data_IF_481936258584
#
_entry.id   IF_481936258584
#
_cell.length_a   1.000
_cell.length_b   1.000
_cell.length_c   1.000
_cell.angle_alpha   90.00
_cell.angle_beta   90.00
_cell.angle_gamma   90.00
#
_symmetry.space_group_name_H-M   'P 1'
#
loop_
_entity.id
_entity.type
_entity.pdbx_description
1 polymer ?
#
# COMPACT_ATOMS: atom_id res chain seq x y z
N UNK A 1 5.64 -11.69 -13.65
CA UNK A 1 4.52 -10.61 -14.49
C UNK A 1 3.37 -11.35 -14.49
N UNK A 2 2.65 -11.14 -13.75
CA UNK A 2 0.95 -11.90 -13.78
C UNK A 2 0.37 -11.36 -15.11
N UNK A 3 -0.18 -11.38 -15.78
CA UNK A 3 -0.58 -11.16 -17.04
C UNK A 3 -2.30 -10.87 -16.62
N UNK A 4 -2.81 -10.10 -16.33
CA UNK A 4 -3.96 -9.66 -16.20
C UNK A 4 -5.25 -10.31 -16.65
N UNK A 5 -5.99 -11.14 -16.28
CA UNK A 5 -7.16 -11.95 -17.09
C UNK A 5 -8.34 -10.79 -17.29
N UNK A 6 -8.46 -9.77 -18.01
CA UNK A 6 -9.30 -9.04 -17.77
C UNK A 6 -10.51 -9.79 -19.11
N UNK A 7 -11.54 -9.65 -18.84
CA UNK A 7 -12.55 -9.97 -20.23
C UNK A 7 -12.68 -8.47 -21.16
N UNK A 8 -11.95 -9.19 -22.34
CA UNK A 8 -11.78 -8.22 -23.88
C UNK A 8 -13.45 -7.12 -24.14
N UNK A 9 -13.98 -7.63 -24.06
CA UNK A 9 -15.96 -7.47 -24.24
C UNK A 9 -15.69 -5.84 -23.35
N UNK A 10 -15.65 -4.91 -24.26
CA UNK A 10 -16.92 -3.26 -23.26
C UNK A 10 -17.82 -3.86 -23.00
N UNK A 11 -18.78 -3.19 -22.33
CA UNK A 11 -20.17 -3.68 -21.78
C UNK A 11 -19.72 -4.68 -20.76
N UNK A 12 -18.40 -5.50 -20.26
CA UNK A 12 -18.31 -6.65 -19.00
C UNK A 12 -17.09 -6.08 -18.46
N UNK A 13 -17.51 -6.67 -16.91
CA UNK A 13 -16.77 -5.64 -15.82
C UNK A 13 -15.19 -6.02 -16.01
N UNK A 14 -14.19 -5.13 -16.16
CA UNK A 14 -12.90 -5.19 -16.26
C UNK A 14 -12.17 -5.59 -14.97
N UNK A 15 -12.55 -6.35 -14.00
CA UNK A 15 -11.58 -6.86 -12.93
C UNK A 15 -10.71 -7.21 -13.05
N UNK A 16 -9.43 -7.05 -12.29
CA UNK A 16 -8.28 -7.52 -12.78
C UNK A 16 -7.30 -8.34 -11.69
N UNK A 17 -8.57 -9.23 -11.23
CA UNK A 17 -7.91 -10.29 -10.77
C UNK A 17 -8.41 -11.79 -10.77
N UNK A 18 -9.44 -11.60 -11.86
CA UNK A 18 -10.73 -12.53 -11.88
C UNK A 18 -11.55 -12.40 -13.35
N UNK A 19 -11.15 -13.17 -13.88
CA UNK A 19 -12.06 -12.82 -15.42
C UNK A 19 -13.83 -12.48 -14.47
N UNK A 20 -14.65 -11.53 -14.75
CA UNK A 20 -15.91 -11.18 -14.41
C UNK A 20 -17.26 -10.87 -15.68
N UNK A 21 -18.20 -12.19 -15.91
CA UNK A 21 -18.88 -12.02 -16.93
C UNK A 21 -19.98 -10.88 -16.36
N UNK A 22 -20.31 -10.00 -15.35
CA UNK A 22 -21.07 -9.35 -14.78
C UNK A 22 -21.37 -8.24 -15.58
N UNK A 23 -22.42 -7.23 -16.43
CA UNK A 23 -22.57 -6.29 -16.76
C UNK A 23 -21.82 -4.88 -16.21
N UNK A 24 -21.26 -3.98 -16.99
CA UNK A 24 -20.95 -3.15 -16.47
C UNK A 24 -22.03 -2.21 -16.16
N UNK A 25 -22.10 -0.90 -15.08
CA UNK A 25 -22.96 -0.21 -14.32
C UNK A 25 -22.82 0.89 -14.72
N UNK A 26 -23.82 1.98 -15.29
CA UNK A 26 -23.88 2.88 -15.52
C UNK A 26 -23.73 4.28 -14.56
N UNK A 27 -22.72 4.93 -14.90
CA UNK A 27 -22.83 6.15 -14.02
C UNK A 27 -24.13 7.04 -14.26
N UNK A 28 -24.42 8.42 -13.44
CA UNK A 28 -25.65 8.89 -13.08
C UNK A 28 -25.34 9.71 -14.75
N UNK A 29 -24.20 10.04 -15.08
CA UNK A 29 -23.62 10.83 -16.51
C UNK A 29 -24.03 10.29 -17.77
N UNK A 30 -24.43 9.02 -17.46
CA UNK A 30 -24.75 7.74 -18.70
C UNK A 30 -23.46 6.94 -19.02
N UNK A 31 -22.45 7.25 -19.04
CA UNK A 31 -21.12 7.05 -19.03
C UNK A 31 -20.99 5.39 -18.02
N UNK A 32 -20.58 4.46 -18.64
CA UNK A 32 -20.47 3.09 -17.90
C UNK A 32 -19.33 3.09 -17.11
N UNK A 33 -19.24 2.85 -15.96
CA UNK A 33 -18.15 2.45 -14.74
C UNK A 33 -16.97 1.05 -15.70
N UNK A 34 -16.19 0.80 -15.05
CA UNK A 34 -15.29 -0.06 -15.63
C UNK A 34 -15.64 -1.89 -14.94
N UNK A 35 -16.01 -1.42 -13.43
CA UNK A 35 -16.25 -2.69 -12.63
C UNK A 35 -18.00 -2.44 -13.10
N UNK A 36 -18.69 -4.13 -12.57
CA UNK A 36 -20.00 -4.35 -12.21
C UNK A 36 -20.42 -3.83 -11.07
N UNK A 37 -21.36 -3.58 -10.31
CA UNK A 37 -22.25 -3.48 -9.07
C UNK A 37 -21.70 -4.07 -8.00
N UNK A 38 -21.19 -5.59 -8.13
CA UNK A 38 -20.87 -5.98 -6.86
C UNK A 38 -18.89 -5.69 -6.82
N UNK A 39 -18.28 -5.48 -7.68
CA UNK A 39 -17.05 -5.07 -7.56
C UNK A 39 -16.70 -3.93 -7.25
N UNK A 40 -17.71 -2.93 -7.74
CA UNK A 40 -17.69 -1.38 -7.18
C UNK A 40 -18.08 -1.37 -5.56
N UNK A 41 -19.01 -2.33 -5.03
CA UNK A 41 -19.11 -2.11 -3.93
C UNK A 41 -17.83 -2.94 -2.76
N UNK A 42 -17.77 -3.75 -3.58
CA UNK A 42 -16.02 -4.50 -2.81
C UNK A 42 -15.19 -3.36 -2.59
N UNK A 43 -14.56 -2.62 -3.60
CA UNK A 43 -13.91 -1.91 -4.13
C UNK A 43 -14.31 -0.55 -2.74
N UNK A 44 -15.37 -0.14 -2.86
CA UNK A 44 -15.36 0.79 -2.03
C UNK A 44 -15.61 0.00 -0.42
N UNK A 45 -16.05 -0.62 -0.30
CA UNK A 45 -16.02 -1.52 1.42
C UNK A 45 -14.23 -1.44 1.48
N UNK A 46 -13.16 -1.87 0.68
CA UNK A 46 -11.88 -1.38 1.07
C UNK A 46 -11.22 -0.46 0.82
N UNK A 47 -11.30 0.54 0.47
CA UNK A 47 -11.69 1.99 0.35
C UNK A 47 -11.73 2.39 2.07
N UNK A 48 -12.84 2.38 2.19
CA UNK A 48 -13.06 2.66 3.92
C UNK A 48 -12.59 1.92 4.44
N UNK A 49 -12.52 0.68 4.41
CA UNK A 49 -10.88 0.12 5.45
C UNK A 49 -9.73 0.83 5.38
N UNK A 50 -9.26 1.26 4.39
CA UNK A 50 -8.39 1.74 4.11
C UNK A 50 -8.01 3.35 4.53
N UNK A 51 -9.47 4.22 4.40
CA UNK A 51 -9.39 5.60 4.94
C UNK A 51 -9.39 5.45 6.85
N UNK A 52 -10.34 4.23 7.07
CA UNK A 52 -10.52 4.25 8.26
C UNK A 52 -9.13 3.60 9.35
N UNK A 53 -8.04 2.82 8.51
CA UNK A 53 -6.60 2.20 9.29
C UNK A 53 -5.91 3.75 9.09
N UNK A 54 -5.87 4.95 8.11
CA UNK A 54 -5.05 6.00 7.71
C UNK A 54 -5.92 6.84 8.91
N UNK A 55 -6.92 7.27 9.15
CA UNK A 55 -7.11 7.84 10.21
C UNK A 55 -6.49 7.44 11.52
N UNK A 56 -7.02 6.33 11.80
CA UNK A 56 -6.26 5.58 13.11
C UNK A 56 -4.81 5.88 13.16
N UNK A 57 -3.77 5.78 12.25
CA UNK A 57 -2.56 5.84 12.00
C UNK A 57 -2.44 7.37 12.60
N UNK A 58 -2.51 8.30 11.84
CA UNK A 58 -2.77 9.74 11.87
C UNK A 58 -3.14 10.35 13.48
N UNK A 59 -4.11 9.89 14.00
CA UNK A 59 -4.43 9.45 15.50
C UNK A 59 -3.37 9.81 15.89
N UNK A 60 -3.13 8.17 15.89
CA UNK A 60 -1.98 7.77 16.77
C UNK A 60 -0.52 8.38 16.65
N UNK A 61 0.17 8.86 15.51
CA UNK A 61 0.86 10.05 15.22
C UNK A 61 0.70 11.17 15.61
N UNK A 62 -0.13 11.26 15.82
CA UNK A 62 -0.84 12.71 16.51
C UNK A 62 -0.52 12.89 18.17
N UNK A 63 -1.18 11.99 18.89
CA UNK A 63 -1.01 11.66 20.21
C UNK A 63 0.66 11.57 20.43
N UNK A 64 1.48 10.53 19.68
CA UNK A 64 2.61 10.62 19.99
C UNK A 64 3.80 12.01 19.93
N UNK A 65 3.29 12.68 18.91
CA UNK A 65 3.79 14.11 19.15
C UNK A 65 3.56 15.18 20.33
N UNK A 66 1.92 14.68 20.21
CA UNK A 66 1.26 15.60 21.92
C UNK A 66 2.06 14.85 23.45
N UNK A 67 2.75 13.76 23.27
CA UNK A 67 3.09 12.92 24.57
C UNK A 67 4.80 12.90 24.80
N UNK A 68 5.49 13.26 23.61
CA UNK A 68 7.29 13.47 23.37
C UNK A 68 6.94 15.07 24.60
N UNK A 69 7.87 14.91 25.12
CA UNK A 69 8.45 16.20 25.93
C UNK A 69 9.51 16.85 25.37
N UNK A 70 8.62 18.33 25.19
CA UNK A 70 9.44 18.80 24.41
C UNK A 70 10.58 18.89 23.82
N UNK A 71 11.13 18.47 22.81
CA UNK A 71 12.52 18.10 22.47
C UNK A 71 13.49 19.35 22.81
N UNK A 72 13.73 19.63 23.45
CA UNK A 72 15.24 20.89 23.51
C UNK A 72 16.52 19.64 23.23
N UNK A 73 16.64 19.71 21.63
CA UNK A 73 17.49 18.51 21.43
C UNK A 73 18.83 19.75 21.02
N UNK A 74 19.96 19.34 22.08
CA UNK A 74 21.04 20.62 22.03
C UNK A 74 21.36 20.11 20.81
N UNK A 75 21.89 21.44 20.23
CA UNK A 75 22.93 21.50 18.74
C UNK A 75 23.36 20.28 18.37
N UNK A 76 24.34 20.20 19.06
CA UNK A 76 25.15 19.22 19.10
C UNK A 76 25.04 17.24 19.34
N UNK A 77 23.35 17.19 19.52
CA UNK A 77 23.21 15.87 19.20
C UNK A 77 22.04 15.94 17.78
N UNK A 78 22.03 17.30 17.39
CA UNK A 78 21.44 17.20 15.91
C UNK A 78 22.29 17.16 14.83
N UNK A 79 23.97 17.63 15.19
CA UNK A 79 25.08 17.24 14.36
C UNK A 79 25.63 15.70 14.35
N UNK A 80 25.52 14.92 15.53
CA UNK A 80 25.82 13.71 15.27
C UNK A 80 24.85 13.15 14.75
N UNK A 81 23.31 13.00 14.99
CA UNK A 81 22.90 12.22 14.22
C UNK A 81 22.95 11.93 12.59
N UNK A 82 23.68 13.37 12.19
CA UNK A 82 23.29 13.60 10.82
C UNK A 82 24.46 13.14 10.20
N UNK A 83 25.93 13.07 11.00
CA UNK A 83 26.73 12.65 10.82
C UNK A 83 27.15 10.95 10.37
N UNK A 84 26.21 10.46 11.78
CA UNK A 84 25.52 8.71 11.06
C UNK A 84 24.73 8.58 10.06
N UNK A 85 23.82 9.45 9.86
CA UNK A 85 23.05 9.01 8.50
C UNK A 85 24.27 9.49 7.28
N UNK A 86 24.84 9.54 7.20
CA UNK A 86 25.64 10.28 5.58
C UNK A 86 26.18 8.89 5.29
N UNK A 87 26.85 8.21 6.27
CA UNK A 87 27.54 6.74 6.37
C UNK A 87 27.15 5.56 5.62
N UNK A 88 25.61 5.72 5.41
CA UNK A 88 24.78 5.00 5.18
C UNK A 88 24.67 5.01 3.71
N UNK A 89 24.84 6.09 3.51
CA UNK A 89 24.90 6.27 1.80
C UNK A 89 26.10 5.74 0.86
N UNK A 90 27.04 5.51 1.46
CA UNK A 90 27.93 4.67 0.45
C UNK A 90 27.47 3.55 -0.59
N UNK A 91 27.43 3.87 -1.58
CA UNK A 91 27.33 2.46 -2.56
C UNK A 91 28.24 1.20 -2.25
N UNK A 92 27.24 0.38 -1.08
CA UNK A 92 28.29 -1.21 -1.22
C UNK A 92 28.02 -1.63 -2.33
N UNK A 93 29.20 -1.79 -3.16
CA UNK A 93 29.18 -2.98 -4.29
C UNK A 93 29.23 -4.69 -3.94
N UNK A 94 27.95 -4.81 -2.87
CA UNK A 94 28.02 -6.14 -2.87
C UNK A 94 27.66 -7.11 -3.98
N UNK A 95 28.73 -7.58 -4.18
CA UNK A 95 28.75 -8.19 -5.21
C UNK A 95 27.81 -9.78 -4.61
N UNK A 96 26.74 -10.66 -6.11
CA UNK A 96 25.88 -11.33 -5.59
C UNK A 96 25.67 -12.14 -4.77
N UNK A 97 24.77 -12.34 -3.51
CA UNK A 97 24.73 -13.42 -3.44
C UNK A 97 22.94 -12.86 -2.57
N UNK A 98 21.87 -13.73 -3.24
CA UNK A 98 20.46 -14.34 -3.03
C UNK A 98 19.96 -13.60 -2.37
N UNK A 99 19.08 -12.53 -2.95
CA UNK A 99 17.92 -12.00 -2.32
C UNK A 99 17.01 -12.96 -3.37
N UNK A 100 17.13 -14.46 -2.50
CA UNK A 100 16.07 -15.28 -2.63
C UNK A 100 15.13 -15.17 -1.42
N UNK A 101 14.12 -14.90 -1.37
CA UNK A 101 12.79 -14.78 -0.61
C UNK A 101 12.83 -15.82 0.17
N UNK A 102 13.14 -16.66 1.81
CA UNK A 102 13.12 -17.45 1.93
C UNK A 102 12.12 -18.32 2.26
N UNK A 103 11.71 -19.46 2.04
CA UNK A 103 10.54 -20.06 2.11
C UNK A 103 9.82 -19.71 3.47
N UNK A 104 10.52 -19.67 4.60
CA UNK A 104 10.15 -18.98 5.69
C UNK A 104 9.48 -17.96 5.48
N UNK A 105 10.04 -16.86 5.33
CA UNK A 105 9.77 -15.13 4.79
C UNK A 105 8.46 -15.16 4.10
N UNK A 106 8.40 -16.35 3.34
CA UNK A 106 7.09 -16.47 2.46
C UNK A 106 5.84 -17.22 3.17
N UNK A 107 6.09 -17.98 3.81
CA UNK A 107 4.77 -18.40 5.41
C UNK A 107 4.30 -17.41 6.03
N UNK A 108 5.39 -16.55 6.25
CA UNK A 108 4.80 -15.55 7.26
C UNK A 108 4.28 -14.81 6.55
N UNK A 109 4.40 -14.55 5.51
CA UNK A 109 3.39 -13.23 4.80
C UNK A 109 2.05 -13.76 4.61
N UNK A 110 2.15 -15.30 3.71
CA UNK A 110 0.84 -15.57 4.06
C UNK A 110 -0.13 -15.66 5.61
N UNK A 111 -0.02 -15.74 6.41
CA UNK A 111 -0.46 -16.18 7.87
C UNK A 111 -0.94 -14.70 8.06
N UNK A 112 -0.48 -13.76 7.36
CA UNK A 112 -0.83 -12.32 7.78
C UNK A 112 -2.05 -11.68 6.61
N UNK A 113 -2.61 -12.68 6.04
CA UNK A 113 -3.71 -12.06 5.15
C UNK A 113 -4.73 -13.01 4.99
#
# INVERSE_FOLDING_TARGET
MISPKHNNNPMLCKYTYKACYNPRTTKKNGDLHMLCDYHRDKANEVQKTHAKKRKLLRAAQKAALLQSPPLTTNVLDLQFLSTLLDDAWAPLNVAADSTALTEDECAILFALF
#
